data_IF_837435840514
#
_entry.id   IF_837435840514
#
_cell.length_a   1.000
_cell.length_b   1.000
_cell.length_c   1.000
_cell.angle_alpha   90.00
_cell.angle_beta   90.00
_cell.angle_gamma   90.00
#
_symmetry.space_group_name_H-M   'P 1'
#
loop_
_entity.id
_entity.type
_entity.pdbx_description
1 polymer ?
#
# COMPACT_ATOMS: atom_id res chain seq x y z
N UNK A 1 -21.28 -35.23 -22.74
CA UNK A 1 -20.76 -36.39 -22.04
C UNK A 1 -19.52 -36.58 -22.42
N UNK A 2 -18.60 -36.65 -21.28
CA UNK A 2 -17.28 -37.44 -21.41
C UNK A 2 -17.76 -38.99 -20.76
N UNK A 3 -17.48 -39.59 -21.34
CA UNK A 3 -17.56 -41.15 -21.54
C UNK A 3 -18.40 -41.93 -21.07
N UNK A 4 -19.95 -41.58 -21.75
CA UNK A 4 -21.17 -41.49 -21.44
C UNK A 4 -21.29 -41.27 -20.69
N UNK A 5 -21.60 -40.59 -19.49
CA UNK A 5 -22.39 -39.87 -18.89
C UNK A 5 -22.58 -38.52 -18.33
N UNK A 6 -23.47 -38.35 -17.73
CA UNK A 6 -23.63 -37.29 -17.71
C UNK A 6 -22.69 -36.32 -16.87
N UNK A 7 -22.32 -35.41 -16.92
CA UNK A 7 -21.45 -34.48 -16.09
C UNK A 7 -21.85 -33.19 -15.77
N UNK A 8 -22.23 -33.23 -14.08
CA UNK A 8 -22.82 -32.30 -13.66
C UNK A 8 -22.30 -30.80 -14.09
N UNK A 9 -22.62 -30.29 -14.93
CA UNK A 9 -22.19 -28.67 -15.58
C UNK A 9 -22.45 -27.35 -14.86
N UNK A 10 -23.65 -27.75 -13.99
CA UNK A 10 -23.87 -26.99 -12.84
C UNK A 10 -25.35 -27.62 -12.11
N UNK A 11 -25.50 -27.27 -10.88
CA UNK A 11 -26.40 -27.20 -9.75
C UNK A 11 -27.11 -26.25 -9.10
N UNK A 12 -27.80 -25.87 -8.50
CA UNK A 12 -28.43 -25.40 -7.60
C UNK A 12 -29.44 -25.97 -6.59
N UNK A 13 -29.63 -25.74 -5.45
CA UNK A 13 -28.57 -24.90 -4.34
C UNK A 13 -27.44 -25.31 -4.34
N UNK A 14 -26.21 -24.49 -3.70
CA UNK A 14 -25.06 -23.93 -3.84
C UNK A 14 -24.48 -23.48 -2.61
N UNK A 15 -25.07 -22.57 -2.01
CA UNK A 15 -25.24 -21.82 -1.09
C UNK A 15 -26.51 -21.93 0.16
N UNK A 16 -26.15 -21.66 0.94
CA UNK A 16 -27.20 -21.22 2.29
C UNK A 16 -28.12 -20.27 1.89
N UNK A 17 -27.77 -19.01 0.78
CA UNK A 17 -28.95 -18.34 0.54
C UNK A 17 -29.17 -18.42 -0.31
N UNK A 18 -29.22 -19.48 -1.70
CA UNK A 18 -30.28 -19.95 -2.47
C UNK A 18 -31.85 -20.22 -2.17
N UNK A 19 -31.80 -20.94 -1.09
CA UNK A 19 -33.33 -21.10 -0.52
C UNK A 19 -34.10 -19.80 -0.16
N UNK A 20 -35.45 -19.70 -1.17
CA UNK A 20 -35.89 -18.11 -0.93
C UNK A 20 -36.12 -17.45 0.27
N UNK A 21 -35.92 -16.64 0.41
CA UNK A 21 -36.44 -15.73 2.08
C UNK A 21 -35.90 -15.98 3.07
N UNK A 22 -34.20 -16.88 3.08
CA UNK A 22 -33.31 -16.93 3.67
C UNK A 22 -33.56 -16.36 4.96
N UNK A 23 -33.47 -15.20 4.79
CA UNK A 23 -33.56 -14.28 5.46
C UNK A 23 -34.15 -13.22 5.94
N UNK A 24 -35.81 -13.83 5.80
CA UNK A 24 -36.93 -13.15 5.85
C UNK A 24 -37.06 -11.56 5.10
N UNK A 25 -38.50 -10.71 5.86
CA UNK A 25 -38.16 -9.63 5.21
C UNK A 25 -37.59 -8.23 5.51
N UNK A 26 -37.07 -7.85 4.76
CA UNK A 26 -36.01 -7.17 4.96
C UNK A 26 -34.86 -6.84 5.79
N UNK A 27 -34.44 -8.79 5.04
CA UNK A 27 -33.20 -9.03 5.18
C UNK A 27 -32.56 -8.86 4.53
N UNK A 28 -30.95 -9.66 4.54
CA UNK A 28 -30.18 -9.36 3.38
C UNK A 28 -28.90 -10.80 3.98
N UNK A 29 -28.88 -11.60 2.59
CA UNK A 29 -27.90 -13.04 2.62
C UNK A 29 -26.94 -12.65 2.28
N UNK A 30 -25.82 -13.12 2.99
CA UNK A 30 -24.50 -13.00 2.52
C UNK A 30 -24.06 -14.24 2.10
N UNK A 31 -23.37 -15.38 1.26
CA UNK A 31 -23.32 -16.28 0.75
C UNK A 31 -21.54 -16.58 1.34
N UNK A 32 -20.94 -15.49 2.21
CA UNK A 32 -19.68 -15.06 2.04
C UNK A 32 -19.08 -15.18 3.57
N UNK A 33 -20.05 -15.61 4.63
CA UNK A 33 -20.66 -15.20 5.68
C UNK A 33 -19.22 -15.88 6.47
N UNK A 34 -18.21 -16.17 5.86
CA UNK A 34 -17.52 -17.25 6.79
C UNK A 34 -17.04 -16.43 7.91
N UNK A 35 -16.80 -14.91 7.83
CA UNK A 35 -16.53 -14.08 8.96
C UNK A 35 -17.43 -13.67 9.95
N UNK A 36 -18.48 -13.68 9.85
CA UNK A 36 -19.70 -13.32 10.46
C UNK A 36 -20.37 -14.16 11.51
N UNK A 37 -20.39 -15.73 11.17
CA UNK A 37 -20.63 -17.10 11.77
C UNK A 37 -22.36 -17.05 11.50
N UNK A 38 -22.94 -16.11 10.62
CA UNK A 38 -24.53 -15.71 10.75
C UNK A 38 -24.53 -15.37 8.94
N UNK A 39 -25.44 -15.83 8.33
CA UNK A 39 -25.24 -15.17 6.78
C UNK A 39 -26.45 -14.31 6.73
N UNK A 40 -27.00 -14.23 7.96
CA UNK A 40 -28.16 -12.69 7.89
C UNK A 40 -28.00 -11.75 8.47
N UNK A 41 -28.14 -10.56 7.45
CA UNK A 41 -28.12 -8.91 8.24
C UNK A 41 -29.98 -8.49 7.84
N UNK A 42 -29.93 -7.28 8.33
CA UNK A 42 -30.79 -6.34 8.48
C UNK A 42 -30.22 -5.48 7.34
N UNK A 43 -31.43 -5.26 6.18
CA UNK A 43 -31.12 -3.92 5.76
C UNK A 43 -30.94 -2.67 6.24
N UNK A 44 -29.92 -1.52 5.61
CA UNK A 44 -30.03 -0.15 6.15
C UNK A 44 -31.28 0.30 6.84
N UNK A 45 -31.46 0.73 8.21
CA UNK A 45 -32.54 1.22 8.52
C UNK A 45 -33.58 0.08 9.40
N UNK A 46 -33.05 -1.12 8.92
CA UNK A 46 -33.98 -2.17 9.80
C UNK A 46 -33.15 -2.98 10.91
N UNK A 47 -33.79 -3.81 11.58
CA UNK A 47 -32.85 -4.53 13.00
C UNK A 47 -33.72 -6.09 13.20
N UNK A 48 -33.50 -6.97 13.32
CA UNK A 48 -33.88 -8.31 13.64
C UNK A 48 -35.56 -7.93 14.10
N UNK A 49 -36.44 -8.79 13.89
CA UNK A 49 -37.77 -8.56 14.98
C UNK A 49 -37.61 -9.32 16.34
N UNK A 50 -36.98 -10.29 16.16
CA UNK A 50 -36.98 -11.22 17.74
C UNK A 50 -35.47 -11.19 17.72
N UNK A 51 -34.37 -10.07 18.17
CA UNK A 51 -33.37 -10.50 18.46
C UNK A 51 -32.81 -11.80 19.31
N UNK A 52 -33.74 -12.57 19.97
CA UNK A 52 -33.38 -13.95 20.99
C UNK A 52 -33.39 -14.61 19.50
N UNK A 53 -34.20 -14.64 18.86
CA UNK A 53 -34.42 -16.02 17.34
C UNK A 53 -32.99 -15.24 16.70
N UNK A 54 -32.61 -14.53 16.32
CA UNK A 54 -32.13 -13.68 15.19
C UNK A 54 -30.47 -13.91 16.23
N UNK A 55 -29.84 -13.34 17.35
CA UNK A 55 -28.39 -13.51 17.62
C UNK A 55 -28.54 -14.72 18.26
N UNK A 56 -29.48 -15.49 19.11
CA UNK A 56 -29.63 -16.97 19.79
C UNK A 56 -29.80 -17.70 19.45
N UNK A 57 -30.72 -18.16 18.33
CA UNK A 57 -31.36 -19.34 17.83
C UNK A 57 -30.97 -19.10 16.37
N UNK A 58 -29.98 -18.40 15.61
CA UNK A 58 -29.94 -18.04 14.14
C UNK A 58 -30.67 -18.46 13.33
N UNK A 59 -32.06 -17.94 14.09
CA UNK A 59 -33.34 -17.85 13.11
C UNK A 59 -33.72 -16.23 12.56
N UNK A 60 -33.66 -15.92 11.50
CA UNK A 60 -33.96 -14.84 10.90
C UNK A 60 -35.04 -15.13 9.94
N UNK A 61 -36.15 -16.24 9.86
CA UNK A 61 -37.69 -16.08 9.40
C UNK A 61 -38.24 -14.86 9.85
N UNK A 62 -38.40 -14.41 10.95
CA UNK A 62 -39.07 -13.74 11.14
C UNK A 62 -38.76 -11.89 10.67
N UNK A 63 -37.51 -12.19 9.95
CA UNK A 63 -37.41 -11.02 9.20
C UNK A 63 -36.74 -9.43 10.25
N UNK A 64 -36.83 -8.65 9.47
CA UNK A 64 -36.32 -7.48 10.23
C UNK A 64 -38.03 -6.27 10.38
N UNK A 65 -37.80 -5.60 10.92
CA UNK A 65 -38.50 -4.34 11.32
C UNK A 65 -37.89 -3.35 11.41
N UNK A 66 -38.03 -1.54 11.00
CA UNK A 66 -37.50 -0.59 10.98
C UNK A 66 -36.85 -0.10 12.58
N UNK A 67 -35.49 0.42 12.68
CA UNK A 67 -35.15 0.73 13.85
C UNK A 67 -35.79 1.98 14.17
N UNK A 68 -36.50 2.00 15.20
CA UNK A 68 -37.36 3.56 15.90
C UNK A 68 -39.21 3.45 14.75
N UNK A 69 -39.76 2.30 14.79
CA UNK A 69 -40.79 2.30 14.35
C UNK A 69 -42.09 3.51 14.60
N UNK A 70 -41.48 3.98 15.93
CA UNK A 70 -42.89 4.91 16.69
C UNK A 70 -42.37 6.72 16.36
N UNK A 71 -40.71 6.73 16.68
CA UNK A 71 -40.44 8.13 16.44
C UNK A 71 -40.61 8.54 14.93
N UNK A 72 -40.35 8.18 13.81
CA UNK A 72 -40.24 9.10 12.70
C UNK A 72 -41.39 8.68 11.57
N UNK A 73 -41.84 9.33 10.84
CA UNK A 73 -42.87 9.36 9.87
C UNK A 73 -41.51 9.36 8.55
N UNK A 74 -41.59 8.27 8.18
CA UNK A 74 -40.94 8.29 6.75
C UNK A 74 -41.81 9.23 5.97
N UNK A 75 -41.64 9.41 4.55
CA UNK A 75 -42.28 10.84 3.69
C UNK A 75 -42.25 11.98 4.69
N UNK A 76 -41.20 12.71 3.83
CA UNK A 76 -41.31 14.26 4.07
C UNK A 76 -40.81 14.72 5.40
N UNK A 77 -40.17 14.25 6.09
CA UNK A 77 -39.60 14.68 7.46
C UNK A 77 -37.71 14.58 7.20
N UNK A 78 -37.01 14.46 6.12
CA UNK A 78 -35.74 14.63 5.81
C UNK A 78 -35.57 12.66 5.50
N UNK A 79 -36.25 12.06 5.30
CA UNK A 79 -36.30 10.93 4.42
C UNK A 79 -35.11 10.70 3.34
N UNK A 80 -34.59 9.79 3.30
CA UNK A 80 -33.91 9.30 1.64
C UNK A 80 -33.55 8.15 1.46
N UNK A 81 -32.04 7.81 1.03
CA UNK A 81 -31.80 6.37 0.29
C UNK A 81 -30.03 6.28 1.06
N UNK A 82 -30.35 4.94 1.27
CA UNK A 82 -29.17 3.89 1.32
C UNK A 82 -29.00 3.46 0.37
N UNK A 83 -27.45 3.53 -0.57
CA UNK A 83 -26.88 2.47 -1.41
C UNK A 83 -26.74 1.31 -0.83
N UNK A 84 -27.00 -0.01 -1.24
CA UNK A 84 -26.91 -1.02 -0.94
C UNK A 84 -26.08 -2.09 -2.56
N UNK A 85 -25.17 -2.23 -2.81
CA UNK A 85 -24.66 -2.45 -3.83
C UNK A 85 -24.11 -3.80 -3.68
N UNK A 86 -23.76 -4.38 -5.29
CA UNK A 86 -23.22 -5.96 -5.44
C UNK A 86 -24.41 -7.17 -5.20
N UNK A 87 -25.91 -6.57 -5.16
CA UNK A 87 -27.08 -7.93 -4.38
C UNK A 87 -28.04 -8.47 -5.37
N UNK A 88 -28.23 -9.56 -5.64
CA UNK A 88 -29.06 -9.76 -6.32
C UNK A 88 -30.47 -9.10 -5.38
N UNK A 89 -31.46 -8.41 -6.68
CA UNK A 89 -31.97 -7.34 -6.53
C UNK A 89 -33.56 -8.37 -5.40
N UNK A 90 -33.76 -7.71 -4.71
CA UNK A 90 -35.25 -8.23 -3.93
C UNK A 90 -36.24 -8.66 -4.78
N UNK A 91 -37.28 -9.80 -4.56
CA UNK A 91 -38.39 -9.82 -5.26
C UNK A 91 -38.82 -9.36 -6.18
N UNK A 92 -38.77 -9.33 -7.25
CA UNK A 92 -39.97 -8.55 -8.12
C UNK A 92 -40.75 -8.72 -8.09
N UNK A 93 -41.65 -9.45 -7.71
CA UNK A 93 -43.36 -9.45 -7.40
C UNK A 93 -44.05 -8.41 -7.07
N UNK A 94 -43.15 -7.53 -6.11
CA UNK A 94 -43.97 -6.47 -5.38
C UNK A 94 -42.86 -5.36 -6.11
N UNK A 95 -42.63 -5.52 -7.47
CA UNK A 95 -41.50 -4.25 -7.75
C UNK A 95 -42.54 -4.10 -9.29
N UNK A 96 -42.60 -2.62 -9.26
CA UNK A 96 -43.13 -1.88 -10.42
C UNK A 96 -41.58 -1.06 -11.12
N UNK A 97 -41.70 -1.19 -12.33
CA UNK A 97 -41.02 -0.69 -13.55
C UNK A 97 -41.91 0.77 -13.28
N UNK A 98 -41.47 1.75 -12.72
CA UNK A 98 -41.98 3.06 -12.96
C UNK A 98 -41.19 3.60 -14.42
N UNK A 99 -40.57 3.05 -14.63
CA UNK A 99 -39.83 3.46 -16.37
C UNK A 99 -39.12 2.72 -17.04
N UNK A 100 -39.21 2.84 -18.40
CA UNK A 100 -37.71 1.63 -18.90
C UNK A 100 -36.71 2.66 -19.31
N UNK A 101 -37.40 4.49 -19.28
CA UNK A 101 -36.43 5.10 -19.85
C UNK A 101 -36.57 6.22 -18.57
N UNK A 102 -35.86 6.62 -17.62
CA UNK A 102 -35.63 7.21 -16.28
C UNK A 102 -34.19 7.33 -15.69
N UNK A 103 -33.78 9.23 -15.69
CA UNK A 103 -32.45 9.15 -15.08
C UNK A 103 -32.47 8.45 -13.37
N UNK A 104 -31.53 8.18 -12.91
CA UNK A 104 -31.51 7.21 -11.75
C UNK A 104 -31.91 8.87 -10.40
N UNK A 105 -31.31 9.90 -10.93
CA UNK A 105 -32.22 11.07 -10.00
C UNK A 105 -33.64 11.16 -10.15
N UNK A 106 -34.13 11.18 -11.13
CA UNK A 106 -35.43 10.82 -11.06
C UNK A 106 -36.08 9.66 -10.84
N UNK A 107 -35.74 8.61 -10.73
CA UNK A 107 -35.76 7.41 -10.01
C UNK A 107 -36.36 7.37 -8.97
N UNK A 108 -35.06 8.21 -8.39
CA UNK A 108 -35.12 8.57 -6.53
C UNK A 108 -36.43 9.61 -6.69
N UNK A 109 -36.14 10.37 -6.89
CA UNK A 109 -37.17 11.22 -6.50
C UNK A 109 -38.62 10.82 -7.19
N UNK A 110 -38.86 9.66 -7.64
CA UNK A 110 -40.19 9.32 -7.89
C UNK A 110 -40.58 8.57 -7.19
N UNK A 111 -39.35 7.50 -6.66
CA UNK A 111 -39.66 6.67 -4.97
C UNK A 111 -39.98 7.71 -4.06
N UNK A 112 -39.28 8.57 -3.92
CA UNK A 112 -39.40 9.68 -2.57
C UNK A 112 -40.92 10.52 -2.79
N UNK A 113 -41.77 10.80 -3.78
CA UNK A 113 -42.70 11.04 -3.55
C UNK A 113 -43.67 10.11 -2.92
N UNK A 114 -43.78 8.80 -3.03
CA UNK A 114 -44.71 7.88 -2.91
C UNK A 114 -44.22 7.42 -1.50
N UNK A 115 -44.54 7.53 -0.51
CA UNK A 115 -44.51 7.34 0.56
C UNK A 115 -44.60 5.50 1.27
N UNK A 116 -45.30 4.69 0.14
CA UNK A 116 -45.23 3.60 0.19
C UNK A 116 -44.00 3.11 -0.38
N UNK A 117 -43.19 3.38 -1.07
CA UNK A 117 -42.18 3.27 -2.13
C UNK A 117 -40.90 3.26 -0.52
N UNK A 118 -40.45 1.81 -1.01
CA UNK A 118 -39.40 1.21 0.24
C UNK A 118 -37.90 0.77 -0.36
N UNK A 119 -37.81 0.98 -1.44
CA UNK A 119 -36.48 0.40 -2.58
C UNK A 119 -36.45 1.27 -3.67
N UNK A 120 -35.93 1.29 -4.62
CA UNK A 120 -35.83 1.61 -6.21
C UNK A 120 -34.39 1.21 -6.25
N UNK A 121 -34.32 1.09 -7.87
CA UNK A 121 -33.33 0.64 -8.44
C UNK A 121 -32.65 1.30 -9.84
N UNK A 122 -31.60 1.44 -10.52
CA UNK A 122 -31.66 1.79 -11.84
C UNK A 122 -31.01 1.22 -12.53
N UNK A 123 -31.42 0.56 -13.60
CA UNK A 123 -31.26 -0.85 -14.04
C UNK A 123 -30.69 -0.71 -15.35
N UNK A 124 -29.70 -0.70 -15.93
CA UNK A 124 -29.49 -0.35 -17.32
C UNK A 124 -30.09 -1.67 -18.06
N UNK A 125 -30.60 -1.11 -18.90
CA UNK A 125 -31.44 -2.50 -20.03
C UNK A 125 -30.85 -2.48 -21.48
N UNK A 126 -30.15 -3.41 -22.42
CA UNK A 126 -29.50 -3.93 -22.68
C UNK A 126 -30.13 -3.19 -24.26
N UNK A 127 -29.96 -2.37 -25.46
CA UNK A 127 -30.40 -1.72 -26.09
C UNK A 127 -31.62 -0.30 -25.91
N UNK A 128 -31.63 -0.07 -24.82
CA UNK A 128 -32.84 1.14 -24.18
C UNK A 128 -31.33 2.14 -23.06
N UNK A 129 -32.07 3.29 -22.84
CA UNK A 129 -31.66 3.46 -21.86
C UNK A 129 -32.09 3.19 -20.15
N UNK A 130 -31.55 3.53 -19.20
CA UNK A 130 -31.25 3.51 -17.86
C UNK A 130 -33.24 3.18 -17.34
N UNK A 131 -33.64 1.88 -17.16
CA UNK A 131 -34.63 1.57 -16.29
C UNK A 131 -34.99 2.05 -14.88
N UNK A 132 -36.29 2.54 -14.64
CA UNK A 132 -36.37 2.64 -12.96
C UNK A 132 -37.54 1.84 -12.49
N UNK A 133 -36.71 0.29 -11.36
CA UNK A 133 -37.46 -0.22 -10.88
C UNK A 133 -37.66 0.25 -9.44
N UNK A 134 -39.03 -0.03 -8.92
CA UNK A 134 -39.42 0.65 -7.37
C UNK A 134 -39.97 -0.51 -6.81
N UNK A 135 -39.85 -0.81 -5.58
CA UNK A 135 -41.07 -1.39 -4.29
C UNK A 135 -41.48 -1.03 -3.40
N UNK A 136 -42.70 -0.98 -3.52
CA UNK A 136 -43.82 -0.37 -3.05
C UNK A 136 -44.22 -1.53 -1.29
N UNK A 137 -43.29 -2.16 -1.02
CA UNK A 137 -43.76 -2.89 0.29
C UNK A 137 -42.94 -3.77 0.69
N UNK A 138 -42.54 -4.98 1.07
CA UNK A 138 -41.90 -5.29 2.18
C UNK A 138 -40.82 -6.23 0.98
N UNK A 139 -39.63 -5.82 0.90
CA UNK A 139 -38.28 -6.08 0.72
C UNK A 139 -38.05 -7.76 0.88
N UNK A 140 -37.96 -8.96 -0.07
CA UNK A 140 -37.60 -10.27 -0.14
C UNK A 140 -36.58 -10.92 -0.68
N UNK A 141 -35.77 -11.81 -0.11
CA UNK A 141 -34.83 -12.81 -1.02
C UNK A 141 -33.80 -11.91 -1.65
N UNK A 142 -33.43 -10.80 -0.99
CA UNK A 142 -31.97 -9.88 -1.09
C UNK A 142 -30.84 -10.57 -0.79
N UNK A 143 -30.37 -10.94 -1.57
CA UNK A 143 -28.57 -11.58 -1.41
C UNK A 143 -27.42 -10.97 -1.94
N UNK A 144 -26.54 -10.92 -0.56
CA UNK A 144 -25.60 -10.24 -1.72
C UNK A 144 -24.77 -11.49 -2.43
N UNK A 145 -24.22 -10.87 -3.83
CA UNK A 145 -23.84 -10.90 -5.00
C UNK A 145 -22.29 -10.11 -5.44
N UNK A 146 -21.30 -11.08 -4.96
CA UNK A 146 -20.15 -10.97 -4.62
C UNK A 146 -19.71 -9.36 -5.39
N UNK A 147 -18.96 -9.33 -6.67
CA UNK A 147 -18.98 -8.06 -8.12
C UNK A 147 -19.83 -8.27 -9.01
N UNK A 148 -21.01 -8.72 -9.27
CA UNK A 148 -21.94 -9.14 -10.37
C UNK A 148 -23.53 -8.84 -10.05
N UNK A 149 -23.37 -8.13 -9.17
CA UNK A 149 -24.44 -7.97 -8.40
C UNK A 149 -25.36 -6.48 -8.84
N UNK A 150 -26.37 -6.30 -9.10
CA UNK A 150 -27.28 -4.66 -8.83
C UNK A 150 -26.92 -3.86 -7.52
N UNK A 151 -27.28 -2.73 -7.96
CA UNK A 151 -27.34 -2.04 -6.90
C UNK A 151 -28.73 -1.50 -6.57
N UNK A 152 -28.99 -1.26 -5.17
CA UNK A 152 -30.27 -0.65 -4.73
C UNK A 152 -30.16 0.02 -3.77
N UNK A 153 -31.13 0.95 -3.76
CA UNK A 153 -31.56 2.54 -2.85
C UNK A 153 -32.67 2.20 -2.04
N UNK A 154 -32.35 1.86 -0.37
CA UNK A 154 -33.32 1.20 0.82
C UNK A 154 -33.43 2.73 1.13
N UNK A 155 -35.17 2.70 1.34
CA UNK A 155 -35.66 3.97 2.20
C UNK A 155 -35.59 4.21 3.41
N UNK A 156 -34.61 5.00 4.01
CA UNK A 156 -34.52 5.11 5.48
C UNK A 156 -34.97 6.23 5.86
N UNK A 157 -35.12 6.87 7.63
CA UNK A 157 -35.22 7.84 7.95
C UNK A 157 -34.14 8.96 8.02
N UNK A 158 -34.69 9.72 8.37
CA UNK A 158 -33.39 11.25 8.76
C UNK A 158 -32.38 10.90 9.35
N UNK A 159 -32.76 10.23 10.84
CA UNK A 159 -31.83 9.47 11.94
C UNK A 159 -30.72 9.21 11.47
N UNK A 160 -31.18 7.75 10.70
CA UNK A 160 -30.33 7.14 10.54
C UNK A 160 -29.21 7.06 9.15
N UNK A 161 -30.19 8.05 7.91
CA UNK A 161 -28.93 9.06 7.10
C UNK A 161 -27.51 9.70 8.37
N UNK A 162 -28.34 10.17 9.22
CA UNK A 162 -27.02 11.17 10.02
C UNK A 162 -26.71 10.17 10.21
N UNK A 163 -26.78 9.08 11.26
CA UNK A 163 -25.72 8.38 11.79
C UNK A 163 -25.01 7.72 10.93
N UNK A 164 -25.01 7.48 9.47
CA UNK A 164 -24.43 6.96 8.62
C UNK A 164 -23.47 8.08 7.78
N UNK A 165 -23.98 9.02 8.00
CA UNK A 165 -23.07 10.23 7.41
C UNK A 165 -21.85 10.71 8.81
N UNK A 166 -22.65 10.17 9.79
CA UNK A 166 -21.44 10.46 10.84
C UNK A 166 -20.16 9.43 11.22
N UNK A 167 -21.01 7.82 11.04
CA UNK A 167 -19.53 7.10 10.74
C UNK A 167 -18.88 7.10 9.98
N UNK A 168 -19.12 7.85 8.80
CA UNK A 168 -18.38 8.14 7.26
C UNK A 168 -17.52 8.81 7.59
N UNK A 169 -18.03 10.30 8.40
CA UNK A 169 -17.69 11.09 8.77
C UNK A 169 -16.25 10.77 9.66
N UNK A 170 -16.29 10.03 10.65
CA UNK A 170 -15.42 9.59 11.83
C UNK A 170 -14.49 8.44 11.07
N UNK A 171 -15.10 7.42 10.07
CA UNK A 171 -13.78 7.05 9.35
C UNK A 171 -13.02 7.75 8.52
N UNK A 172 -13.79 9.07 7.69
CA UNK A 172 -12.41 9.60 7.00
C UNK A 172 -11.44 10.57 8.00
N UNK A 173 -11.98 11.24 8.75
CA UNK A 173 -11.15 11.72 9.87
C UNK A 173 -10.04 10.67 10.42
N UNK A 174 -10.28 9.52 10.89
CA UNK A 174 -9.33 8.44 11.12
C UNK A 174 -8.07 8.22 10.40
N UNK A 175 -8.52 8.03 9.05
CA UNK A 175 -7.61 7.69 7.81
C UNK A 175 -6.64 9.06 7.57
N UNK A 176 -7.63 10.30 7.85
CA UNK A 176 -6.34 11.34 7.67
C UNK A 176 -5.44 11.34 8.97
N UNK A 177 -5.83 11.50 10.35
CA UNK A 177 -5.01 10.92 11.46
C UNK A 177 -3.85 10.29 10.79
N UNK A 178 -3.81 8.93 10.52
CA UNK A 178 -2.88 8.05 10.37
C UNK A 178 -1.87 8.60 9.00
N UNK A 179 -2.85 9.08 7.55
CA UNK A 179 -1.94 9.46 6.72
C UNK A 179 -0.80 10.58 7.24
N UNK A 180 -1.65 11.58 8.26
CA UNK A 180 -0.46 12.39 8.99
C UNK A 180 0.55 12.08 9.93
N UNK A 181 0.52 10.81 10.23
CA UNK A 181 1.05 10.14 11.22
C UNK A 181 2.61 9.35 10.58
N UNK A 182 1.97 8.72 9.34
CA UNK A 182 3.21 8.66 8.63
C UNK A 182 4.27 9.43 7.76
N UNK A 183 3.22 10.48 7.39
CA UNK A 183 3.72 11.20 6.94
C UNK A 183 4.81 12.11 7.92
N UNK A 184 4.57 12.11 9.17
CA UNK A 184 5.37 12.72 10.41
C UNK A 184 6.83 12.32 10.21
N UNK A 185 6.23 10.82 10.30
CA UNK A 185 7.43 10.07 11.13
C UNK A 185 8.26 9.87 9.94
N UNK A 186 7.90 9.75 8.55
CA UNK A 186 9.00 9.35 7.33
C UNK A 186 9.80 11.15 7.14
N UNK A 187 9.30 11.75 7.52
CA UNK A 187 9.89 13.25 7.81
C UNK A 187 11.28 13.46 8.66
N UNK A 188 10.74 12.62 9.91
CA UNK A 188 11.56 12.59 10.79
C UNK A 188 13.13 11.49 10.48
N UNK A 189 13.05 10.69 9.73
CA UNK A 189 13.21 9.62 9.28
C UNK A 189 14.81 10.48 8.21
N UNK A 190 13.75 11.07 7.53
CA UNK A 190 14.41 11.97 6.69
C UNK A 190 15.85 12.61 7.05
N UNK A 191 15.26 13.81 7.87
CA UNK A 191 15.88 14.56 8.75
C UNK A 191 17.02 13.87 9.06
N UNK A 192 17.10 12.82 10.10
CA UNK A 192 17.96 11.96 10.88
C UNK A 192 19.13 11.49 9.60
N UNK A 193 18.61 10.92 8.55
CA UNK A 193 19.37 10.45 7.20
C UNK A 193 20.21 11.73 6.99
N UNK A 194 19.37 12.60 6.60
CA UNK A 194 20.30 14.10 6.00
C UNK A 194 21.30 14.79 7.61
N UNK A 195 20.56 14.25 8.24
CA UNK A 195 21.95 14.84 9.79
C UNK A 195 23.26 14.18 9.44
N UNK A 196 23.07 12.82 9.91
CA UNK A 196 23.94 11.78 9.99
C UNK A 196 24.96 11.81 8.96
N UNK A 197 24.57 12.22 7.11
CA UNK A 197 25.41 12.27 6.23
C UNK A 197 25.66 13.55 6.03
N UNK A 198 25.08 14.61 6.37
CA UNK A 198 26.48 15.85 6.65
C UNK A 198 26.93 15.81 7.39
N UNK A 199 26.48 15.32 8.82
CA UNK A 199 27.93 14.60 9.91
C UNK A 199 28.95 13.56 9.61
N UNK A 200 29.02 12.88 8.79
CA UNK A 200 29.97 11.98 8.03
C UNK A 200 30.85 12.64 7.23
N UNK A 201 30.18 13.50 6.29
CA UNK A 201 30.67 14.49 5.23
C UNK A 201 31.98 15.39 6.03
N UNK A 202 31.37 16.28 7.23
CA UNK A 202 32.02 17.08 7.89
C UNK A 202 33.54 16.32 8.54
N UNK A 203 32.87 14.83 9.27
CA UNK A 203 34.05 13.73 9.60
C UNK A 203 35.04 14.07 8.51
N UNK A 204 34.97 13.32 7.21
CA UNK A 204 35.69 13.31 6.10
C UNK A 204 36.65 14.15 5.83
N UNK A 205 35.99 15.60 5.90
CA UNK A 205 36.47 16.69 5.39
C UNK A 205 37.72 17.53 7.21
N UNK A 206 37.04 16.74 7.89
CA UNK A 206 38.27 17.07 9.21
C UNK A 206 39.39 16.17 8.95
N UNK A 207 38.99 14.93 9.36
CA UNK A 207 40.19 14.12 8.39
C UNK A 207 41.51 14.64 7.40
N UNK A 208 40.98 15.01 6.46
CA UNK A 208 41.74 15.48 5.42
C UNK A 208 41.95 16.41 6.04
N UNK A 209 41.73 17.66 6.25
CA UNK A 209 42.31 19.03 6.77
C UNK A 209 43.41 18.86 7.55
N UNK A 210 43.14 17.82 8.51
CA UNK A 210 44.27 17.24 9.72
C UNK A 210 45.59 16.84 8.84
N UNK A 211 45.21 16.16 7.49
CA UNK A 211 46.22 15.53 6.90
C UNK A 211 46.91 16.46 6.17
N UNK A 212 46.11 17.05 5.31
CA UNK A 212 46.95 18.72 5.02
C UNK A 212 47.64 19.43 5.51
N UNK A 213 47.16 19.55 7.05
CA UNK A 213 47.98 20.75 7.71
C UNK A 213 49.35 20.26 8.34
N UNK A 214 49.57 18.58 8.82
CA UNK A 214 50.34 18.13 9.12
C UNK A 214 51.53 17.99 7.92
N UNK A 215 50.95 18.18 6.31
CA UNK A 215 52.32 17.85 5.84
C UNK A 215 52.73 19.05 5.36
N UNK A 216 52.28 20.27 5.63
CA UNK A 216 52.66 21.62 5.13
C UNK A 216 53.27 22.19 6.54
N UNK A 217 53.36 21.55 7.63
CA UNK A 217 54.12 21.71 8.73
C UNK A 217 55.32 20.62 8.26
N UNK A 218 55.66 19.43 7.67
CA UNK A 218 56.63 19.15 7.59
C UNK A 218 57.53 19.08 6.30
N UNK A 219 56.75 19.68 5.57
CA UNK A 219 57.70 20.49 4.40
C UNK A 219 58.51 21.76 4.35
N UNK A 220 57.62 22.07 5.59
CA UNK A 220 58.27 23.69 6.01
C UNK A 220 59.78 23.40 6.94
N UNK A 221 59.53 22.44 7.42
CA UNK A 221 60.71 21.91 8.41
C UNK A 221 62.26 21.33 7.62
N UNK A 222 62.10 21.13 5.76
CA UNK A 222 62.81 19.76 5.07
C UNK A 222 63.60 21.10 4.43
N UNK A 223 62.82 22.51 4.35
CA UNK A 223 63.78 23.31 3.51
C UNK A 223 64.75 24.18 4.17
N UNK A 224 65.22 24.12 5.52
CA UNK A 224 65.79 24.73 6.94
C UNK A 224 67.22 24.18 7.40
N UNK A 225 66.92 22.34 7.32
CA UNK A 225 68.21 22.11 7.87
C UNK A 225 68.76 20.70 6.94
N UNK A 226 69.78 21.05 6.33
CA UNK A 226 70.88 20.04 6.27
C UNK A 226 72.34 20.69 6.32
N UNK A 227 72.59 21.50 7.57
CA UNK A 227 73.95 21.38 8.04
C UNK A 227 74.10 20.05 8.87
N UNK A 228 75.11 19.77 8.55
CA UNK A 228 75.52 17.91 8.74
C UNK A 228 75.01 17.94 10.62
N UNK A 229 74.39 16.56 10.95
CA UNK A 229 75.23 15.23 11.88
C UNK A 229 74.62 14.17 11.71
N UNK A 230 75.80 13.47 11.54
CA UNK A 230 75.24 12.07 11.79
C UNK A 230 73.84 11.54 13.01
N UNK A 231 73.29 11.29 12.47
CA UNK A 231 72.38 10.01 13.63
C UNK A 231 71.15 9.44 12.59
N UNK A 232 71.45 8.28 12.75
CA UNK A 232 70.30 7.26 12.65
C UNK A 232 69.63 7.14 10.86
N UNK A 233 69.61 5.91 10.23
CA UNK A 233 69.08 5.84 8.65
C UNK A 233 67.65 5.51 9.42
N UNK A 234 67.19 7.03 9.58
CA UNK A 234 65.46 6.58 9.21
C UNK A 234 65.39 6.44 7.90
N UNK A 235 64.05 5.64 7.26
CA UNK A 235 63.20 4.74 6.95
C UNK A 235 62.64 6.04 5.46
N UNK A 236 63.50 6.49 4.33
CA UNK A 236 63.14 7.63 3.46
C UNK A 236 61.94 6.88 2.70
N UNK A 237 60.48 7.60 2.55
CA UNK A 237 59.30 7.27 1.80
C UNK A 237 59.71 8.39 0.48
N UNK A 238 59.59 7.32 -0.55
CA UNK A 238 59.01 7.98 -2.28
C UNK A 238 58.10 7.82 -2.39
N UNK A 239 57.66 8.67 -3.28
CA UNK A 239 56.12 8.71 -4.04
C UNK A 239 56.63 7.71 -5.55
N UNK A 240 55.62 7.05 -5.84
CA UNK A 240 55.53 6.16 -6.60
C UNK A 240 56.02 7.07 -7.99
N UNK A 241 55.82 8.25 -8.19
CA UNK A 241 55.99 9.14 -9.18
C UNK A 241 57.40 9.39 -9.32
N UNK A 242 58.32 9.65 -8.08
CA UNK A 242 59.93 9.29 -7.99
C UNK A 242 60.34 8.38 -8.27
N UNK A 243 59.72 6.84 -8.53
CA UNK A 243 60.54 5.81 -8.20
C UNK A 243 59.70 5.55 -9.86
N UNK A 244 59.50 6.22 -10.46
CA UNK A 244 58.56 5.72 -12.18
C UNK A 244 60.01 6.59 -12.62
N UNK A 245 60.15 8.09 -12.16
CA UNK A 245 60.49 9.07 -12.72
C UNK A 245 62.47 8.50 -12.80
N UNK A 246 62.31 7.78 -11.92
CA UNK A 246 64.03 7.56 -11.28
C UNK A 246 64.66 6.01 -11.72
N UNK A 247 63.58 4.86 -12.43
CA UNK A 247 63.59 4.14 -13.24
C UNK A 247 63.44 4.05 -14.40
N UNK A 248 63.04 5.13 -14.87
CA UNK A 248 62.17 5.42 -16.39
C UNK A 248 61.05 4.63 -16.81
N UNK A 249 60.48 4.69 -15.55
CA UNK A 249 59.09 3.85 -15.86
C UNK A 249 59.89 1.97 -15.58
N UNK A 250 60.55 2.09 -15.14
CA UNK A 250 60.88 -0.17 -14.81
C UNK A 250 61.13 -0.12 -16.23
N UNK A 251 62.12 0.76 -17.22
CA UNK A 251 62.82 0.27 -18.31
C UNK A 251 63.40 -0.91 -18.33
N UNK A 252 63.33 -1.76 -18.95
CA UNK A 252 64.20 -3.08 -18.97
C UNK A 252 65.55 -2.75 -19.38
N UNK A 253 66.02 -1.74 -20.02
CA UNK A 253 67.47 -1.20 -20.11
C UNK A 253 67.68 -1.31 -19.01
N UNK A 254 67.47 -0.72 -18.02
CA UNK A 254 68.02 -0.37 -16.55
C UNK A 254 67.49 -1.51 -15.73
N UNK A 255 67.48 -2.71 -16.33
CA UNK A 255 67.55 -4.01 -15.58
C UNK A 255 68.76 -4.27 -15.04
N UNK A 256 68.80 -3.96 -13.60
CA UNK A 256 70.41 -5.16 -12.88
C UNK A 256 69.87 -6.35 -13.02
N UNK A 257 68.71 -6.99 -12.64
CA UNK A 257 68.89 -8.34 -12.13
C UNK A 257 67.31 -9.40 -11.69
N UNK A 258 67.11 -10.61 -11.90
CA UNK A 258 65.49 -10.97 -11.55
C UNK A 258 66.46 -12.06 -10.62
N UNK A 259 65.19 -12.35 -9.50
CA UNK A 259 65.45 -13.41 -9.01
C UNK A 259 64.25 -14.08 -8.45
N UNK A 260 63.72 -14.89 -7.63
CA UNK A 260 62.31 -15.29 -7.37
C UNK A 260 60.98 -14.83 -6.85
N UNK A 261 62.28 -13.63 -5.96
CA UNK A 261 61.25 -12.39 -5.01
C UNK A 261 61.22 -11.17 -6.37
N UNK A 262 61.38 -11.22 -7.23
CA UNK A 262 61.01 -10.22 -8.42
C UNK A 262 62.20 -9.38 -8.91
N UNK A 263 62.01 -8.32 -9.66
CA UNK A 263 63.19 -7.69 -10.72
C UNK A 263 63.54 -6.32 -9.80
N UNK A 264 64.78 -6.45 -9.87
CA UNK A 264 65.49 -4.98 -9.49
C UNK A 264 66.42 -3.96 -10.68
N UNK A 265 65.82 -2.99 -10.57
CA UNK A 265 66.35 -1.90 -11.65
C UNK A 265 66.98 -0.91 -11.23
N UNK A 266 67.87 -0.06 -12.04
CA UNK A 266 69.04 0.53 -12.05
C UNK A 266 68.08 2.06 -11.82
N UNK A 267 67.65 3.19 -10.66
CA UNK A 267 67.60 4.28 -10.57
C UNK A 267 68.25 5.55 -10.45
N UNK A 268 68.53 6.62 -10.84
CA UNK A 268 68.48 7.40 -10.89
C UNK A 268 68.07 8.83 -10.18
N UNK A 269 68.07 9.23 -9.02
CA UNK A 269 67.09 10.21 -8.50
C UNK A 269 67.33 11.52 -9.04
N UNK A 270 66.60 12.33 -8.65
CA UNK A 270 66.84 13.85 -9.07
C UNK A 270 68.20 14.57 -8.96
N UNK A 271 68.52 14.51 -7.25
CA UNK A 271 69.62 14.93 -6.63
C UNK A 271 71.15 14.25 -7.49
N UNK A 272 70.71 13.33 -8.46
CA UNK A 272 71.59 12.68 -9.07
C UNK A 272 72.23 11.35 -8.17
N UNK A 273 71.91 10.96 -7.15
CA UNK A 273 71.89 9.83 -5.95
C UNK A 273 71.47 8.76 -6.83
N UNK A 274 72.39 7.50 -7.28
CA UNK A 274 72.34 6.08 -8.11
C UNK A 274 71.34 5.33 -6.97
N UNK A 275 70.28 4.65 -7.53
CA UNK A 275 69.67 4.03 -6.27
C UNK A 275 69.46 2.70 -7.12
N UNK A 276 68.95 1.25 -6.59
CA UNK A 276 68.60 -0.11 -6.75
C UNK A 276 66.84 0.18 -6.00
N UNK A 277 66.18 -0.28 -7.11
CA UNK A 277 64.79 -0.57 -6.84
C UNK A 277 64.24 -1.41 -7.23
N UNK A 278 63.79 -2.61 -6.43
CA UNK A 278 63.34 -3.87 -6.19
C UNK A 278 62.33 -4.00 -6.47
N UNK A 279 61.72 -4.64 -7.31
CA UNK A 279 59.81 -4.63 -7.73
C UNK A 279 59.38 -6.10 -7.21
N UNK A 280 58.46 -6.21 -6.71
CA UNK A 280 58.29 -7.51 -5.92
C UNK A 280 57.05 -7.97 -6.96
N UNK A 281 57.24 -9.67 -7.53
CA UNK A 281 56.85 -9.90 -8.76
C UNK A 281 55.07 -10.39 -7.65
N UNK A 282 54.12 -10.75 -8.39
CA UNK A 282 52.83 -10.88 -8.06
C UNK A 282 52.52 -12.23 -6.59
N UNK A 283 53.26 -13.07 -7.54
CA UNK A 283 53.49 -14.62 -7.26
C UNK A 283 54.70 -14.19 -5.32
N UNK A 284 55.21 -13.40 -4.92
CA UNK A 284 56.44 -13.61 -4.30
C UNK A 284 55.69 -13.37 -2.74
N UNK A 285 54.52 -14.38 -2.68
CA UNK A 285 53.32 -14.25 -1.80
C UNK A 285 53.44 -16.04 -1.03
N UNK A 286 54.38 -16.82 -1.48
CA UNK A 286 53.68 -18.33 -1.01
C UNK A 286 55.53 -18.74 -0.26
N UNK A 287 56.08 -18.56 0.57
CA UNK A 287 56.29 -19.23 2.04
C UNK A 287 56.58 -18.82 2.92
#
# INVERSE_FOLDING_TARGET
MKNGKWNEFWSVPKSPCDPYGRCGTYGICDPHFFSRRFECDCLPGYEPKSPREWNILKDASGGCVRKRLESTSLCGHGDGFVKVANVKVPDTSAAVWASTNMSPRDCEKNCMRNCSCSAYASIDIAGKETGCLTWYGKLMDTVHNGEEGYVIYVRVDAVELAEIAEKWNGFLKRKDMLAILVISVVSAWFVIILFTYLWLKKKKKRVRNKWNKRWLDTIGTVENQVEGSMSHPEIAFFNLSTILAATNSFSPANKLGQGGFGVVYKGKLSNGKEVAVKRLSKDSGKE
#
